data_IF_978433581876
#
_entry.id   IF_978433581876
#
_cell.length_a   1.000
_cell.length_b   1.000
_cell.length_c   1.000
_cell.angle_alpha   90.00
_cell.angle_beta   90.00
_cell.angle_gamma   90.00
#
_symmetry.space_group_name_H-M   'P 1'
#
loop_
_entity.id
_entity.type
_entity.pdbx_description
1 polymer ?
#
# COMPACT_ATOMS: atom_id res chain seq x y z
N UNK A 1 -31.74 -13.88 16.48
CA UNK A 1 -31.23 -13.74 15.15
C UNK A 1 -30.31 -12.46 14.97
N UNK A 2 -29.44 -13.07 14.32
CA UNK A 2 -27.86 -12.67 14.21
C UNK A 2 -28.46 -11.86 12.92
N UNK A 3 -28.34 -10.68 12.81
CA UNK A 3 -28.17 -9.70 11.21
C UNK A 3 -26.56 -9.74 10.90
N UNK A 4 -26.51 -9.99 9.37
CA UNK A 4 -25.00 -10.02 9.36
C UNK A 4 -24.99 -9.05 8.01
N UNK A 5 -24.66 -7.78 7.78
CA UNK A 5 -23.99 -6.76 6.92
C UNK A 5 -22.53 -6.82 6.46
N UNK A 6 -22.97 -7.00 5.19
CA UNK A 6 -20.93 -7.23 4.58
C UNK A 6 -21.29 -5.51 3.93
N UNK A 7 -19.92 -4.93 4.24
CA UNK A 7 -19.47 -3.54 3.59
C UNK A 7 -18.13 -3.84 2.63
N UNK A 8 -18.40 -3.34 1.10
CA UNK A 8 -16.50 -3.64 0.78
C UNK A 8 -17.01 -2.95 -0.35
N UNK A 9 -15.59 -2.56 -1.34
CA UNK A 9 -15.52 -2.21 -2.77
C UNK A 9 -15.04 -3.32 -3.81
N UNK A 10 -16.02 -3.75 -4.54
CA UNK A 10 -15.47 -4.70 -5.53
C UNK A 10 -14.80 -4.42 -6.40
N UNK A 11 -14.53 -3.13 -6.63
CA UNK A 11 -13.58 -2.84 -7.92
C UNK A 11 -12.05 -2.45 -7.60
N UNK A 12 -11.79 -2.72 -6.00
CA UNK A 12 -11.02 -2.70 -5.68
C UNK A 12 -9.94 -4.28 -5.79
N UNK A 13 -8.58 -4.61 -5.67
CA UNK A 13 -7.86 -5.49 -5.59
C UNK A 13 -9.38 -6.83 -4.68
N UNK A 14 -9.14 -7.94 -5.12
CA UNK A 14 -9.92 -9.37 -4.23
C UNK A 14 -9.10 -9.51 -3.29
N UNK A 15 -9.58 -9.95 -1.71
CA UNK A 15 -9.11 -10.08 -1.31
C UNK A 15 -7.62 -11.41 -1.24
N UNK A 16 -6.70 -11.80 -0.15
CA UNK A 16 -5.91 -12.66 -0.96
C UNK A 16 -6.36 -14.40 -0.30
N UNK A 17 -6.38 -15.45 -1.18
CA UNK A 17 -6.96 -15.92 -1.66
C UNK A 17 -7.96 -16.52 -2.92
N UNK A 18 -8.31 -17.90 -2.32
CA UNK A 18 -9.25 -18.47 -3.34
C UNK A 18 -10.58 -17.70 -3.12
N UNK A 19 -10.90 -17.98 -4.80
CA UNK A 19 -12.61 -17.15 -5.03
C UNK A 19 -12.82 -15.70 -5.13
N UNK A 20 -13.88 -14.71 -5.28
CA UNK A 20 -13.99 -13.88 -5.13
C UNK A 20 -15.84 -13.21 -4.43
N UNK A 21 -15.49 -13.68 -3.24
CA UNK A 21 -16.86 -13.96 -2.29
C UNK A 21 -17.44 -12.50 -2.58
N UNK A 22 -16.76 -10.91 -1.99
CA UNK A 22 -18.18 -10.11 -2.53
C UNK A 22 -18.97 -10.00 -3.89
N UNK A 23 -17.90 -10.24 -4.63
CA UNK A 23 -18.65 -9.92 -6.11
C UNK A 23 -19.49 -11.08 -6.13
N UNK A 24 -19.05 -12.73 -6.03
CA UNK A 24 -19.73 -13.49 -6.12
C UNK A 24 -21.11 -13.23 -5.82
N UNK A 25 -21.20 -12.76 -4.22
CA UNK A 25 -22.56 -12.42 -3.78
C UNK A 25 -23.66 -11.70 -4.68
N UNK A 26 -22.80 -10.32 -4.98
CA UNK A 26 -23.30 -9.14 -5.72
C UNK A 26 -23.95 -9.92 -6.98
N UNK A 27 -22.87 -10.66 -7.98
CA UNK A 27 -23.52 -11.18 -8.91
C UNK A 27 -24.59 -12.45 -8.74
N UNK A 28 -24.55 -12.70 -7.55
CA UNK A 28 -25.73 -13.68 -7.59
C UNK A 28 -26.82 -13.23 -7.63
N UNK A 29 -27.00 -11.59 -7.57
CA UNK A 29 -28.61 -11.05 -7.45
C UNK A 29 -29.35 -12.06 -6.23
N UNK A 30 -29.36 -12.54 -5.28
CA UNK A 30 -29.82 -13.13 -4.10
C UNK A 30 -30.07 -12.89 -2.98
N UNK A 31 -29.35 -11.65 -2.98
CA UNK A 31 -28.96 -11.12 -1.48
C UNK A 31 -29.03 -9.47 -1.95
N UNK A 32 -29.70 -9.04 -0.58
CA UNK A 32 -30.33 -7.44 -1.27
C UNK A 32 -28.86 -6.35 -1.09
N UNK A 33 -28.61 -5.92 -2.13
CA UNK A 33 -27.01 -4.75 -2.19
C UNK A 33 -27.70 -3.39 -2.66
N UNK A 34 -26.83 -2.52 -1.85
CA UNK A 34 -27.11 -1.22 -1.55
C UNK A 34 -25.71 -0.88 -2.73
N UNK A 35 -25.24 -0.47 -3.95
CA UNK A 35 -24.53 0.31 -4.48
C UNK A 35 -24.61 1.75 -4.26
N UNK A 36 -23.54 2.44 -3.63
CA UNK A 36 -23.09 3.45 -3.39
C UNK A 36 -22.37 3.79 -4.97
N UNK A 37 -23.45 4.77 -5.44
CA UNK A 37 -22.61 5.17 -7.06
C UNK A 37 -22.39 6.78 -7.09
N UNK A 38 -23.00 7.31 -6.33
CA UNK A 38 -22.83 8.76 -6.12
C UNK A 38 -21.80 9.59 -5.52
N UNK A 39 -21.22 10.44 -6.21
CA UNK A 39 -20.31 11.50 -5.16
C UNK A 39 -20.52 12.55 -4.91
N UNK A 40 -20.22 12.21 -3.30
CA UNK A 40 -20.79 13.64 -2.33
C UNK A 40 -20.37 14.90 -3.19
N UNK A 41 -21.09 16.21 -3.38
CA UNK A 41 -20.65 17.55 -3.78
C UNK A 41 -19.12 17.85 -3.46
N UNK A 42 -18.78 17.33 -1.97
CA UNK A 42 -17.61 17.90 -1.36
C UNK A 42 -16.46 17.10 -1.97
N UNK A 43 -16.87 15.68 -2.35
CA UNK A 43 -15.67 15.14 -2.72
C UNK A 43 -15.38 15.02 -4.52
N UNK A 44 -16.27 16.05 -4.44
CA UNK A 44 -16.27 16.23 -6.21
C UNK A 44 -15.00 17.35 -6.44
N UNK A 45 -14.69 18.17 -5.40
CA UNK A 45 -13.37 19.05 -5.07
C UNK A 45 -12.34 18.22 -5.19
N UNK A 46 -11.95 17.06 -4.82
CA UNK A 46 -10.71 15.97 -5.15
C UNK A 46 -10.82 15.11 -6.15
N UNK A 47 -9.73 15.37 -6.75
CA UNK A 47 -9.24 14.95 -7.76
C UNK A 47 -9.00 13.66 -7.88
N UNK A 48 -8.66 12.95 -6.85
CA UNK A 48 -8.50 11.69 -5.94
C UNK A 48 -9.70 10.59 -6.12
N UNK A 49 -10.74 11.62 -6.01
CA UNK A 49 -12.66 10.58 -6.04
C UNK A 49 -12.57 10.84 -7.60
N UNK A 50 -12.51 12.11 -7.85
CA UNK A 50 -12.46 11.90 -9.43
C UNK A 50 -12.03 10.96 -10.39
N UNK A 51 -10.71 11.06 -10.28
CA UNK A 51 -9.88 10.19 -11.15
C UNK A 51 -10.34 8.60 -10.52
N UNK A 52 -10.44 8.51 -9.75
CA UNK A 52 -10.63 6.95 -9.14
C UNK A 52 -11.86 6.28 -9.79
N UNK A 53 -12.87 7.60 -9.87
CA UNK A 53 -14.41 6.93 -10.92
C UNK A 53 -13.85 7.05 -12.04
N UNK A 54 -12.67 8.06 -12.68
CA UNK A 54 -12.62 7.45 -14.26
C UNK A 54 -12.32 6.57 -14.25
N UNK A 55 -11.04 5.83 -13.78
CA UNK A 55 -9.75 4.29 -13.67
C UNK A 55 -11.11 3.41 -13.91
N UNK A 56 -11.98 3.94 -12.46
CA UNK A 56 -12.96 2.49 -12.65
C UNK A 56 -14.15 2.42 -13.75
N UNK A 57 -14.23 3.45 -14.62
CA UNK A 57 -15.14 3.74 -15.84
C UNK A 57 -14.23 3.31 -16.98
N UNK A 58 -12.72 3.13 -17.06
CA UNK A 58 -12.22 2.67 -17.92
C UNK A 58 -11.76 3.81 -18.71
N UNK A 59 -11.73 5.18 -17.82
CA UNK A 59 -11.32 6.35 -18.64
C UNK A 59 -9.87 7.24 -18.14
N UNK A 60 -9.22 7.60 -18.94
CA UNK A 60 -7.71 7.94 -18.13
C UNK A 60 -7.90 9.29 -17.19
N UNK A 61 -7.23 9.17 -16.12
CA UNK A 61 -7.42 10.22 -15.15
C UNK A 61 -7.05 11.28 -15.57
N UNK A 62 -7.67 12.73 -14.81
CA UNK A 62 -7.54 14.06 -15.54
C UNK A 62 -6.11 14.57 -14.88
N UNK A 63 -4.84 15.07 -15.49
CA UNK A 63 -3.97 15.28 -15.01
C UNK A 63 -3.92 17.02 -14.93
N UNK A 64 -2.94 17.61 -14.31
CA UNK A 64 -2.61 18.86 -14.11
C UNK A 64 -3.40 20.27 -14.16
N UNK A 65 -4.32 20.09 -12.93
CA UNK A 65 -4.83 21.09 -12.37
C UNK A 65 -4.70 21.26 -11.34
N UNK A 66 -3.29 23.32 -11.39
CA UNK A 66 -2.88 23.31 -10.29
C UNK A 66 -2.72 23.67 -8.98
N UNK A 67 -4.46 23.38 -8.36
CA UNK A 67 -5.11 23.64 -7.12
C UNK A 67 -5.54 22.26 -6.49
N UNK A 68 -5.19 20.88 -7.18
CA UNK A 68 -5.34 19.67 -6.62
C UNK A 68 -4.70 18.64 -6.09
N UNK A 69 -5.52 17.95 -5.36
CA UNK A 69 -4.84 16.85 -5.00
C UNK A 69 -4.01 15.63 -5.62
N UNK A 70 -4.16 15.79 -7.04
CA UNK A 70 -3.57 14.68 -7.92
C UNK A 70 -2.94 15.02 -8.90
N UNK A 71 -1.34 14.52 -9.33
CA UNK A 71 -0.39 15.12 -9.52
C UNK A 71 0.35 13.50 -10.74
N UNK A 72 1.25 14.03 -11.39
CA UNK A 72 1.54 13.32 -12.62
C UNK A 72 2.88 14.30 -12.42
N UNK A 73 4.27 13.65 -12.11
CA UNK A 73 5.49 13.97 -12.31
C UNK A 73 6.35 13.17 -13.52
N UNK A 74 6.61 13.70 -14.63
CA UNK A 74 6.91 12.90 -16.26
C UNK A 74 8.46 12.93 -15.84
N UNK A 75 8.24 11.14 -16.26
CA UNK A 75 9.80 11.02 -16.46
C UNK A 75 10.18 9.74 -17.88
N UNK A 76 10.81 10.39 -18.41
CA UNK A 76 10.73 9.00 -19.57
C UNK A 76 11.96 8.02 -19.30
N UNK A 77 13.20 8.20 -18.59
CA UNK A 77 13.85 7.23 -18.46
C UNK A 77 13.95 6.51 -17.00
N UNK A 78 13.13 5.08 -17.04
CA UNK A 78 13.36 4.51 -16.17
C UNK A 78 14.30 4.65 -14.69
N UNK A 79 15.70 4.51 -15.24
CA UNK A 79 16.85 4.83 -14.28
C UNK A 79 16.79 6.23 -13.69
N UNK A 80 15.81 6.87 -13.89
CA UNK A 80 16.05 8.31 -12.71
C UNK A 80 14.47 7.92 -11.95
N UNK A 81 13.71 7.36 -12.04
CA UNK A 81 12.36 6.79 -11.12
C UNK A 81 12.85 6.68 -9.58
N UNK A 82 13.78 6.13 -9.44
CA UNK A 82 13.80 5.66 -7.95
C UNK A 82 14.37 6.66 -7.48
N UNK A 83 15.11 7.85 -8.01
CA UNK A 83 16.00 8.71 -7.69
C UNK A 83 14.91 10.14 -7.35
N UNK A 84 13.74 10.30 -8.24
CA UNK A 84 12.78 11.04 -8.60
C UNK A 84 12.07 11.04 -7.10
N UNK A 85 10.96 9.75 -6.87
CA UNK A 85 10.78 9.18 -5.78
C UNK A 85 11.18 9.69 -4.49
N UNK A 86 12.23 9.28 -4.18
CA UNK A 86 13.22 10.23 -3.58
C UNK A 86 13.39 11.33 -2.79
N UNK A 87 13.64 11.76 -3.81
CA UNK A 87 13.44 13.16 -3.64
C UNK A 87 11.87 14.25 -3.67
N UNK A 88 10.82 13.29 -4.19
CA UNK A 88 9.63 13.45 -3.84
C UNK A 88 9.46 13.44 -2.19
N UNK A 89 9.87 12.18 -1.45
CA UNK A 89 9.41 11.51 -0.45
C UNK A 89 10.15 12.54 0.72
N UNK A 90 11.65 12.76 0.11
CA UNK A 90 12.41 13.40 1.31
C UNK A 90 12.45 14.87 1.21
N UNK A 91 12.38 15.66 0.00
CA UNK A 91 11.73 16.99 -0.17
C UNK A 91 11.11 17.91 -0.51
N UNK A 92 10.36 16.96 -1.61
CA UNK A 92 9.61 17.98 -2.54
C UNK A 92 8.08 18.09 -1.76
N UNK A 93 7.88 16.93 -1.32
CA UNK A 93 6.53 16.61 -0.78
C UNK A 93 6.36 17.41 0.72
N UNK A 94 7.40 16.65 1.82
CA UNK A 94 7.61 17.47 2.95
C UNK A 94 7.76 19.20 2.78
N UNK A 95 8.64 19.89 1.68
CA UNK A 95 8.63 21.73 1.94
C UNK A 95 7.60 21.68 0.98
N UNK A 96 6.45 21.19 0.57
CA UNK A 96 5.33 21.88 -0.12
C UNK A 96 3.94 21.36 1.14
N UNK A 97 3.52 20.41 1.23
CA UNK A 97 2.64 19.84 1.92
C UNK A 97 2.64 19.62 3.44
N UNK A 98 4.38 19.70 3.97
CA UNK A 98 4.62 19.69 5.49
C UNK A 98 4.30 18.24 5.76
N UNK A 99 4.68 17.33 4.66
CA UNK A 99 4.33 16.32 5.47
C UNK A 99 5.91 15.26 5.47
N UNK A 100 5.12 14.42 6.67
CA UNK A 100 6.66 13.80 6.88
C UNK A 100 6.83 12.54 6.16
N UNK A 101 8.25 12.43 5.65
CA UNK A 101 8.13 11.17 4.52
C UNK A 101 8.13 10.14 4.91
N UNK A 102 8.68 9.77 6.35
CA UNK A 102 8.43 8.23 6.68
C UNK A 102 7.22 7.92 6.99
N UNK A 103 6.22 8.49 7.87
CA UNK A 103 5.05 8.24 8.27
C UNK A 103 3.90 8.39 7.83
N UNK A 104 4.01 9.64 6.24
CA UNK A 104 2.74 10.15 6.26
C UNK A 104 2.83 10.08 4.54
N UNK A 105 4.10 9.39 3.87
CA UNK A 105 4.12 9.52 2.63
C UNK A 105 3.98 7.64 2.37
N UNK A 106 3.63 7.14 1.92
CA UNK A 106 3.84 5.98 1.20
C UNK A 106 4.47 5.53 -0.32
N UNK A 107 4.90 4.88 -0.59
CA UNK A 107 5.39 4.28 -2.18
C UNK A 107 4.65 3.06 -1.93
N UNK A 108 3.74 3.37 -3.19
CA UNK A 108 2.80 2.00 -3.81
C UNK A 108 3.51 1.49 -5.17
N UNK A 109 3.90 -0.04 -5.29
CA UNK A 109 4.70 -0.53 -6.52
C UNK A 109 4.23 -1.28 -6.66
N UNK A 110 3.68 -1.52 -8.51
CA UNK A 110 2.91 -3.73 -8.49
C UNK A 110 3.99 -4.61 -8.24
N UNK A 111 5.21 -3.98 -7.99
CA UNK A 111 6.20 -5.26 -8.28
C UNK A 111 7.09 -5.32 -6.94
N UNK A 112 7.75 -6.65 -6.52
CA UNK A 112 8.48 -6.59 -5.46
C UNK A 112 10.54 -6.76 -6.09
N UNK A 113 10.11 -7.23 -7.40
CA UNK A 113 11.67 -7.16 -8.17
C UNK A 113 12.11 -6.34 -8.90
N UNK A 114 12.27 -5.24 -9.29
CA UNK A 114 12.97 -4.79 -10.42
C UNK A 114 13.34 -3.07 -9.85
N UNK A 115 13.67 -2.92 -11.20
CA UNK A 115 14.04 -0.85 -10.72
C UNK A 115 13.13 -0.33 -9.91
N UNK A 116 12.16 -0.38 -9.93
CA UNK A 116 10.58 0.21 -9.15
C UNK A 116 10.11 -0.80 -8.36
N UNK A 117 11.13 -2.02 -7.88
CA UNK A 117 10.15 -2.97 -7.44
C UNK A 117 10.44 -2.49 -5.71
N UNK A 118 9.83 -2.86 -4.74
CA UNK A 118 9.77 -3.00 -3.13
C UNK A 118 11.20 -3.00 -2.89
N UNK A 119 12.00 -3.90 -3.33
CA UNK A 119 13.27 -4.37 -2.67
C UNK A 119 14.10 -2.55 -2.94
N UNK A 120 14.36 -2.74 -4.32
CA UNK A 120 15.05 -1.43 -4.51
C UNK A 120 14.63 -0.52 -3.88
N UNK A 121 13.48 -0.06 -4.19
CA UNK A 121 12.75 1.27 -3.63
C UNK A 121 13.24 1.39 -1.80
N UNK A 122 12.83 0.48 -1.28
CA UNK A 122 13.35 0.36 0.11
C UNK A 122 14.69 0.69 0.19
N UNK A 123 15.50 -0.01 -0.50
CA UNK A 123 16.63 0.68 0.08
C UNK A 123 17.05 1.58 -0.26
N UNK A 124 16.58 2.60 -1.62
CA UNK A 124 16.88 4.33 -1.91
C UNK A 124 16.56 4.56 -0.62
N UNK A 125 14.98 4.84 -0.68
CA UNK A 125 14.53 5.16 0.83
C UNK A 125 14.93 5.43 2.03
N UNK A 126 15.20 4.24 2.41
CA UNK A 126 15.99 4.27 3.34
C UNK A 126 17.26 4.27 3.25
N UNK A 127 18.22 4.82 2.92
CA UNK A 127 19.26 5.76 2.80
C UNK A 127 19.28 7.27 2.91
N UNK A 128 17.87 7.71 2.20
CA UNK A 128 17.69 8.93 1.87
C UNK A 128 16.64 9.29 3.27
N UNK A 129 15.70 8.93 3.99
CA UNK A 129 15.35 8.96 4.84
C UNK A 129 15.61 8.60 6.35
N UNK A 130 16.05 7.85 6.69
CA UNK A 130 16.43 6.74 7.70
C UNK A 130 18.44 6.66 7.16
N UNK A 131 19.52 7.75 7.05
CA UNK A 131 20.56 7.42 6.79
C UNK A 131 21.02 6.70 8.24
N UNK A 132 22.61 5.97 7.66
CA UNK A 132 23.64 5.29 8.53
C UNK A 132 23.93 6.39 9.50
N UNK A 133 23.78 6.63 10.48
CA UNK A 133 25.02 7.34 11.46
C UNK A 133 25.41 6.66 12.62
N UNK A 134 26.72 7.10 13.59
CA UNK A 134 27.11 6.08 14.83
C UNK A 134 26.34 5.47 15.67
N UNK A 135 25.63 6.62 15.68
CA UNK A 135 24.43 6.71 16.45
C UNK A 135 23.17 5.41 16.91
N UNK A 136 23.39 5.03 15.60
CA UNK A 136 21.84 4.59 15.19
C UNK A 136 22.48 2.89 15.31
N UNK A 137 21.51 1.93 16.18
CA UNK A 137 21.96 0.77 16.17
C UNK A 137 21.37 -0.18 14.98
N UNK A 138 22.60 -1.07 14.18
CA UNK A 138 21.79 -1.43 13.05
C UNK A 138 21.96 -3.21 12.94
N UNK A 139 20.89 -4.18 12.38
CA UNK A 139 20.99 -5.26 12.36
C UNK A 139 21.26 -6.11 11.28
N UNK A 140 22.51 -6.81 10.50
CA UNK A 140 22.53 -6.87 9.11
C UNK A 140 21.83 -8.09 8.36
N UNK A 141 21.10 -8.36 8.09
CA UNK A 141 20.48 -9.46 7.44
C UNK A 141 20.82 -10.46 6.12
N UNK A 142 20.44 -11.18 5.94
CA UNK A 142 20.91 -11.39 4.08
C UNK A 142 19.64 -11.00 3.66
N UNK A 143 19.01 -10.28 3.75
CA UNK A 143 17.89 -9.41 2.73
C UNK A 143 17.84 -7.98 2.78
N UNK A 144 18.35 -7.49 3.56
CA UNK A 144 18.35 -6.10 4.18
C UNK A 144 18.95 -5.80 5.41
N UNK A 145 19.18 -4.19 5.53
CA UNK A 145 19.92 -3.35 7.24
C UNK A 145 18.73 -3.23 7.52
N UNK A 146 18.37 -3.66 8.80
CA UNK A 146 17.41 -3.02 9.94
C UNK A 146 18.39 -2.04 10.58
N UNK A 147 18.13 -1.01 10.63
CA UNK A 147 18.40 0.36 11.69
C UNK A 147 16.85 1.32 12.62
N UNK A 148 17.35 1.74 13.69
CA UNK A 148 17.11 1.97 14.43
C UNK A 148 15.97 3.68 13.64
N UNK A 149 14.99 3.86 13.89
CA UNK A 149 13.89 4.45 13.16
C UNK A 149 13.28 3.99 11.90
N UNK A 150 13.81 2.87 10.95
CA UNK A 150 13.18 2.23 9.81
C UNK A 150 11.86 1.99 10.15
N UNK A 151 10.75 2.40 9.24
CA UNK A 151 9.40 1.87 9.03
C UNK A 151 9.45 0.59 8.33
N UNK A 152 8.77 -0.40 8.74
CA UNK A 152 8.54 -1.72 8.52
C UNK A 152 7.29 -2.15 8.78
N UNK A 153 7.12 -3.44 8.44
CA UNK A 153 5.90 -4.01 8.04
C UNK A 153 5.83 -5.89 8.49
N UNK A 154 5.08 -6.39 9.34
CA UNK A 154 4.75 -7.80 10.03
C UNK A 154 4.43 -8.05 8.49
N UNK A 155 4.71 -9.35 8.31
CA UNK A 155 4.46 -9.83 6.98
C UNK A 155 3.61 -11.30 6.89
N UNK A 156 3.43 -11.99 8.19
CA UNK A 156 2.69 -12.70 8.27
C UNK A 156 1.93 -12.65 9.41
N UNK A 157 0.83 -13.59 9.88
CA UNK A 157 0.31 -13.61 10.69
C UNK A 157 0.96 -14.31 12.10
N UNK A 158 1.10 -13.55 13.46
CA UNK A 158 2.12 -13.89 14.43
C UNK A 158 1.15 -13.97 15.55
N UNK A 159 -0.22 -14.75 15.99
CA UNK A 159 -0.92 -14.58 16.94
C UNK A 159 -0.32 -15.16 18.55
N UNK A 160 1.02 -15.63 18.58
CA UNK A 160 1.46 -16.14 19.71
C UNK A 160 2.34 -14.72 20.50
N UNK A 161 2.84 -13.40 19.06
CA UNK A 161 3.46 -12.34 19.62
C UNK A 161 3.15 -11.35 20.85
N UNK A 162 4.02 -11.75 21.71
CA UNK A 162 3.42 -10.79 22.86
C UNK A 162 3.51 -9.01 22.29
N UNK A 163 2.86 -8.32 23.05
CA UNK A 163 2.84 -7.09 22.64
C UNK A 163 2.51 -6.54 24.04
N UNK A 164 3.01 -4.86 24.29
CA UNK A 164 2.76 -4.33 25.53
C UNK A 164 2.46 -2.67 24.59
N UNK A 165 0.91 -2.23 26.12
CA UNK A 165 0.73 -1.27 25.57
C UNK A 165 0.82 -0.68 26.96
N UNK A 166 1.10 0.29 27.57
CA UNK A 166 0.84 0.84 28.79
C UNK A 166 0.91 -0.10 29.88
N UNK A 167 0.02 -0.58 30.71
CA UNK A 167 -0.03 -1.29 31.83
C UNK A 167 -0.78 -2.82 30.91
N UNK A 168 -1.26 -2.73 29.74
CA UNK A 168 -1.87 -3.58 29.06
C UNK A 168 -1.18 -4.40 28.17
N UNK A 169 -1.40 -5.79 27.78
CA UNK A 169 -0.25 -6.77 27.75
C UNK A 169 -1.44 -7.83 26.64
N UNK A 170 -0.67 -8.12 25.32
CA UNK A 170 -1.74 -9.12 24.70
C UNK A 170 -1.19 -10.04 24.07
N UNK A 171 -1.72 -10.58 23.24
CA UNK A 171 -1.36 -11.32 22.04
C UNK A 171 -1.44 -11.07 20.26
N UNK A 172 -0.45 -11.58 19.47
CA UNK A 172 -1.26 -11.22 17.83
C UNK A 172 -0.35 -9.70 17.15
N UNK A 173 0.83 -9.78 16.46
CA UNK A 173 0.94 -9.02 15.24
C UNK A 173 0.23 -9.28 13.73
N UNK A 174 -0.30 -8.83 12.90
CA UNK A 174 -0.68 -9.46 11.54
C UNK A 174 0.11 -8.69 10.58
N UNK A 175 -0.21 -9.35 9.82
CA UNK A 175 -0.11 -9.50 8.14
C UNK A 175 -0.44 -7.85 7.88
N UNK A 176 0.62 -6.81 7.71
CA UNK A 176 0.42 -5.43 6.78
C UNK A 176 0.37 -4.38 8.24
N UNK A 177 0.49 -5.09 9.22
CA UNK A 177 0.84 -4.07 10.53
C UNK A 177 2.16 -3.43 10.15
N UNK A 178 2.28 -2.23 10.58
CA UNK A 178 2.97 -0.97 9.67
C UNK A 178 3.68 -0.69 11.21
N UNK A 179 4.98 -0.60 11.55
CA UNK A 179 6.04 0.10 12.67
C UNK A 179 7.10 0.71 12.38
N UNK A 180 7.47 0.96 13.31
CA UNK A 180 8.85 1.52 13.82
C UNK A 180 9.75 0.94 14.75
N UNK A 181 11.33 0.45 14.23
CA UNK A 181 11.72 0.15 14.95
C UNK A 181 12.45 1.34 15.68
N UNK A 182 12.47 0.81 17.13
CA UNK A 182 12.66 1.98 18.40
C UNK A 182 13.88 1.42 19.19
N UNK A 183 14.53 0.28 18.82
CA UNK A 183 15.62 -0.25 19.44
C UNK A 183 16.01 -1.88 18.84
N UNK A 184 17.51 -2.01 18.70
CA UNK A 184 17.89 -3.01 18.35
C UNK A 184 19.12 -3.83 19.58
N UNK A 185 18.71 -4.58 19.78
CA UNK A 185 19.95 -5.53 21.58
C UNK A 185 20.50 -6.47 20.80
N UNK A 186 21.94 -6.37 20.14
CA UNK A 186 22.65 -7.44 19.17
C UNK A 186 23.35 -8.20 20.15
N UNK A 187 23.17 -8.21 21.43
CA UNK A 187 24.07 -9.18 23.01
C UNK A 187 22.51 -9.81 23.03
N UNK A 188 21.18 -9.62 23.55
CA UNK A 188 20.28 -9.75 23.79
C UNK A 188 19.83 -10.85 22.61
N UNK A 189 19.88 -10.72 20.91
CA UNK A 189 19.19 -10.96 19.81
C UNK A 189 18.35 -10.51 19.35
N UNK A 190 17.43 -9.15 19.82
CA UNK A 190 16.17 -8.43 19.97
C UNK A 190 16.29 -7.58 19.24
N UNK A 191 15.19 -7.27 18.12
CA UNK A 191 14.68 -6.25 18.04
C UNK A 191 13.01 -5.68 18.40
N UNK A 192 13.09 -4.18 19.17
CA UNK A 192 11.87 -3.62 19.64
C UNK A 192 11.53 -3.11 18.44
N UNK A 193 10.07 -3.35 18.26
CA UNK A 193 9.32 -2.91 17.09
C UNK A 193 8.12 -1.92 17.84
N UNK A 194 7.53 -0.70 17.44
CA UNK A 194 6.62 -0.29 18.00
C UNK A 194 5.29 -0.22 17.32
N UNK A 195 4.15 -1.04 16.93
CA UNK A 195 3.52 -0.52 16.04
C UNK A 195 1.74 0.05 17.26
N UNK A 196 1.78 1.11 16.18
CA UNK A 196 0.87 1.72 16.50
C UNK A 196 1.16 2.61 18.34
N UNK A 197 0.49 2.18 19.28
CA UNK A 197 0.95 2.22 20.51
C UNK A 197 1.01 0.90 20.97
N UNK A 198 1.59 0.26 20.35
CA UNK A 198 1.79 -1.62 20.83
C UNK A 198 3.69 -1.50 20.61
N UNK A 199 4.05 -2.01 22.03
CA UNK A 199 5.64 -2.12 21.86
C UNK A 199 5.88 -3.81 21.83
N UNK A 200 6.42 -4.40 20.51
CA UNK A 200 7.11 -5.52 20.92
C UNK A 200 7.89 -5.94 20.59
N UNK A 201 8.10 -7.35 21.03
CA UNK A 201 10.14 -7.38 20.86
C UNK A 201 10.02 -8.37 19.90
N UNK A 202 10.66 -8.75 19.26
CA UNK A 202 11.34 -9.28 18.40
C UNK A 202 12.36 -10.38 18.93
N UNK A 203 12.70 -11.62 19.11
CA UNK A 203 13.98 -12.41 18.97
C UNK A 203 14.52 -11.85 17.18
N UNK A 204 15.53 -12.18 16.89
CA UNK A 204 16.13 -12.16 15.72
C UNK A 204 15.84 -13.49 14.83
N UNK A 205 15.31 -14.41 15.02
CA UNK A 205 14.85 -15.60 14.03
C UNK A 205 13.71 -15.69 14.17
N UNK A 206 12.88 -14.08 14.51
CA UNK A 206 11.39 -13.87 13.82
C UNK A 206 11.99 -12.94 12.60
N UNK A 207 13.05 -12.46 12.74
CA UNK A 207 12.91 -11.15 11.54
C UNK A 207 12.43 -11.53 9.95
N UNK A 208 12.37 -12.57 9.91
CA UNK A 208 12.00 -13.29 8.74
C UNK A 208 10.22 -12.93 8.47
N UNK A 209 9.87 -12.52 9.19
CA UNK A 209 8.09 -12.10 9.27
C UNK A 209 8.35 -10.63 8.97
N UNK A 210 9.21 -9.96 9.31
CA UNK A 210 9.20 -8.38 9.00
C UNK A 210 10.03 -7.98 7.64
N UNK A 211 9.39 -6.64 7.22
CA UNK A 211 10.16 -5.98 5.91
C UNK A 211 10.04 -4.51 6.37
N UNK A 212 10.98 -3.75 5.62
CA UNK A 212 11.43 -2.67 4.83
C UNK A 212 9.67 -2.18 4.56
N UNK A 213 9.46 -0.66 5.00
CA UNK A 213 7.91 -0.67 4.81
C UNK A 213 7.81 0.40 3.97
N UNK A 214 9.07 1.58 3.52
CA UNK A 214 9.20 2.97 2.95
C UNK A 214 8.54 2.72 1.47
N UNK A 215 8.57 1.82 0.96
CA UNK A 215 7.75 0.77 -0.23
C UNK A 215 7.10 -0.23 0.08
N UNK A 216 6.09 -0.49 -0.68
CA UNK A 216 5.01 -1.55 -0.62
C UNK A 216 4.58 -1.94 -1.55
N UNK A 217 3.78 -3.29 -1.87
CA UNK A 217 3.23 -3.45 -2.96
C UNK A 217 1.78 -3.05 -2.81
N UNK A 218 0.98 -2.51 -3.64
CA UNK A 218 -0.10 -2.45 -3.90
C UNK A 218 -1.54 -3.46 -3.46
N UNK A 219 -1.12 -4.35 -3.53
CA UNK A 219 -1.77 -5.73 -2.73
C UNK A 219 -1.32 -5.82 -1.14
N UNK A 220 -0.46 -5.04 -0.91
CA UNK A 220 0.23 -5.07 0.68
C UNK A 220 -0.86 -3.93 1.55
N UNK A 221 -1.20 -2.91 0.69
CA UNK A 221 -1.68 -1.69 0.83
C UNK A 221 -3.25 -1.99 0.73
N UNK A 222 -4.11 -3.21 0.74
CA UNK A 222 -5.00 -3.28 1.23
C UNK A 222 -5.62 -3.19 2.74
N UNK A 223 -6.74 -2.38 2.62
CA UNK A 223 -7.03 -2.52 4.01
C UNK A 223 -6.54 -1.17 4.74
N UNK A 224 -5.33 -0.30 4.18
CA UNK A 224 -4.57 0.91 4.95
C UNK A 224 -4.96 1.97 3.99
N UNK A 225 -4.79 3.28 5.12
CA UNK A 225 -4.42 4.00 4.21
C UNK A 225 -3.75 5.42 4.53
N UNK A 226 -2.97 5.61 3.63
CA UNK A 226 -2.10 6.59 3.97
C UNK A 226 -2.58 8.41 3.56
N UNK A 227 -2.07 9.67 4.07
CA UNK A 227 -1.62 11.00 3.59
C UNK A 227 -1.72 11.38 2.25
N UNK A 228 -0.09 10.86 1.78
CA UNK A 228 -0.20 11.02 0.24
C UNK A 228 0.73 9.63 0.13
N UNK A 229 -0.04 8.99 -1.49
CA UNK A 229 0.38 8.04 -2.24
C UNK A 229 1.58 8.56 -3.28
N UNK A 230 2.46 7.81 -3.61
CA UNK A 230 3.61 8.10 -4.78
C UNK A 230 3.56 7.07 -5.18
N UNK A 231 3.39 6.75 -6.68
CA UNK A 231 3.59 5.41 -7.37
C UNK A 231 3.90 5.88 -9.04
N UNK A 232 4.89 4.64 -8.75
CA UNK A 232 5.48 4.67 -10.32
C UNK A 232 4.56 4.48 -11.54
N UNK A 233 4.82 5.11 -12.42
CA UNK A 233 4.03 4.68 -13.58
C UNK A 233 4.84 4.13 -14.40
N UNK A 234 5.31 3.37 -14.74
CA UNK A 234 6.15 2.39 -15.78
C UNK A 234 6.05 0.80 -16.18
N UNK A 235 6.34 0.67 -17.25
CA UNK A 235 6.25 -0.63 -17.98
C UNK A 235 6.67 -1.90 -16.93
N UNK A 236 5.61 -2.85 -16.80
CA UNK A 236 6.00 -4.19 -15.65
C UNK A 236 5.29 -5.02 -16.72
N UNK A 237 5.14 -6.32 -15.64
CA UNK A 237 4.37 -7.68 -16.47
C UNK A 237 2.96 -7.09 -16.52
N UNK A 238 2.47 -7.08 -17.92
CA UNK A 238 1.25 -7.03 -17.86
C UNK A 238 0.16 -7.46 -17.45
N UNK A 239 0.29 -8.66 -16.65
CA UNK A 239 -0.67 -8.93 -15.39
C UNK A 239 -0.99 -8.47 -14.07
N UNK A 240 0.18 -7.76 -13.75
CA UNK A 240 0.14 -6.46 -12.60
C UNK A 240 -0.21 -5.28 -13.30
N UNK A 241 -0.48 -4.91 -14.56
CA UNK A 241 -0.57 -3.54 -14.82
C UNK A 241 -2.43 -4.08 -15.28
N UNK A 242 -3.37 -3.73 -14.42
CA UNK A 242 -4.65 -3.68 -14.26
C UNK A 242 -5.15 -2.86 -13.35
N UNK A 243 -6.57 -2.58 -14.05
CA UNK A 243 -7.32 -1.27 -13.92
C UNK A 243 -7.98 -1.44 -11.86
N UNK A 244 -8.25 -2.44 -11.73
CA UNK A 244 -8.63 -2.23 -10.22
C UNK A 244 -7.00 -2.48 -9.40
N UNK A 245 -6.15 -2.78 -9.83
CA UNK A 245 -4.75 -2.54 -8.99
C UNK A 245 -4.66 -0.96 -9.17
N UNK A 246 -4.52 -0.52 -10.08
CA UNK A 246 -4.74 1.26 -10.27
C UNK A 246 -5.55 2.08 -9.47
N UNK A 247 -6.82 1.43 -9.58
CA UNK A 247 -7.86 2.03 -8.76
C UNK A 247 -7.36 1.65 -7.20
N UNK A 248 -7.14 0.37 -6.74
CA UNK A 248 -6.81 0.44 -5.08
C UNK A 248 -5.29 1.22 -5.02
N UNK A 249 -5.03 1.13 -5.82
CA UNK A 249 -3.38 2.41 -5.25
C UNK A 249 -3.97 3.74 -5.14
N UNK A 250 -4.82 4.34 -5.83
CA UNK A 250 -5.17 5.72 -5.85
C UNK A 250 -5.94 5.78 -4.36
N UNK A 251 -7.16 4.84 -4.52
CA UNK A 251 -8.05 5.16 -3.66
C UNK A 251 -7.48 4.61 -2.22
N UNK A 252 -6.02 4.76 -1.93
CA UNK A 252 -5.28 4.83 -0.89
C UNK A 252 -4.88 5.51 -0.29
N UNK A 253 -4.82 6.88 -0.93
CA UNK A 253 -4.64 8.35 -0.57
C UNK A 253 -5.46 8.99 0.59
N UNK A 254 -5.57 9.81 0.94
CA UNK A 254 -6.43 10.49 1.70
C UNK A 254 -6.63 12.10 1.17
N UNK A 255 -4.97 12.65 1.13
CA UNK A 255 -4.81 13.82 0.75
C UNK A 255 -4.08 14.27 -0.44
N UNK A 256 -3.31 12.97 -1.02
CA UNK A 256 -2.65 13.93 -2.35
C UNK A 256 -1.75 11.94 -2.50
N UNK A 257 -2.14 12.44 -4.45
CA UNK A 257 -1.47 11.45 -5.54
C UNK A 257 -0.71 11.74 -6.13
N UNK A 258 1.33 11.53 -6.03
CA UNK A 258 2.01 11.85 -6.69
C UNK A 258 2.06 10.16 -8.14
N UNK A 259 1.87 10.35 -9.40
CA UNK A 259 2.43 9.36 -10.23
C UNK A 259 3.46 9.94 -10.70
N UNK A 260 4.29 8.87 -11.27
CA UNK A 260 5.80 9.17 -11.54
C UNK A 260 6.23 8.57 -12.56
N UNK A 261 6.47 8.80 -14.05
CA UNK A 261 6.88 7.99 -15.01
C UNK A 261 6.34 8.71 -16.56
N UNK A 262 5.52 7.57 -16.88
CA UNK A 262 5.29 7.93 -18.52
C UNK A 262 3.92 7.46 -18.56
N UNK A 263 3.28 8.83 -19.16
CA UNK A 263 1.90 8.92 -19.31
C UNK A 263 1.38 7.97 -19.90
N UNK A 264 1.75 7.52 -20.77
CA UNK A 264 1.05 6.31 -21.83
C UNK A 264 1.03 5.15 -21.09
N UNK A 265 1.45 4.61 -19.96
CA UNK A 265 1.79 3.62 -18.60
C UNK A 265 -0.01 3.80 -18.32
N UNK A 266 -0.32 4.47 -17.99
CA UNK A 266 -1.98 4.59 -17.37
C UNK A 266 -2.94 4.43 -18.33
N UNK A 267 -2.96 4.92 -19.41
CA UNK A 267 -3.49 3.78 -20.59
C UNK A 267 -3.57 2.67 -20.34
N UNK A 268 -2.36 1.53 -20.56
CA UNK A 268 -2.24 0.64 -20.30
C UNK A 268 -2.54 -0.32 -19.05
N UNK A 269 -3.23 0.60 -17.67
CA UNK A 269 -3.44 0.36 -16.28
C UNK A 269 -4.97 0.24 -17.09
N UNK A 270 -5.60 1.23 -17.54
CA UNK A 270 -7.63 1.73 -17.52
C UNK A 270 -7.96 1.02 -18.68
N UNK A 271 -6.98 0.37 -19.74
CA UNK A 271 -7.38 -0.45 -20.90
C UNK A 271 -7.57 -2.00 -20.35
N UNK A 272 -6.62 -2.48 -19.25
CA UNK A 272 -6.47 -3.90 -18.52
C UNK A 272 -7.59 -4.14 -17.49
N UNK A 273 -8.74 -4.57 -17.67
CA UNK A 273 -9.35 -5.08 -17.15
C UNK A 273 -9.84 -6.61 -16.98
N UNK A 274 -8.23 -7.25 -17.28
CA UNK A 274 -8.48 -8.50 -17.52
C UNK A 274 -8.07 -8.96 -15.57
N UNK A 275 -9.43 -8.89 -15.00
CA UNK A 275 -9.39 -9.99 -13.86
C UNK A 275 -8.86 -11.10 -13.60
N UNK A 276 -7.94 -11.67 -12.85
CA UNK A 276 -7.83 -12.81 -12.76
C UNK A 276 -9.09 -13.57 -12.55
N UNK A 277 -9.48 -14.71 -13.43
CA UNK A 277 -10.71 -15.06 -13.28
C UNK A 277 -10.50 -16.13 -12.11
N UNK A 278 -11.06 -15.83 -10.99
CA UNK A 278 -10.88 -16.66 -9.71
C UNK A 278 -11.94 -17.82 -9.60
N UNK A 279 -11.91 -19.17 -10.08
CA UNK A 279 -12.98 -20.43 -10.27
C UNK A 279 -13.67 -20.16 -8.63
N UNK A 280 -15.04 -20.14 -8.79
CA UNK A 280 -15.66 -20.17 -7.65
C UNK A 280 -16.97 -20.56 -7.51
N UNK A 281 -17.57 -22.02 -6.77
CA UNK A 281 -19.08 -21.91 -7.15
C UNK A 281 -19.93 -21.39 -5.99
N UNK A 282 -19.65 -19.93 -5.60
CA UNK A 282 -20.31 -19.25 -4.45
C UNK A 282 -21.44 -19.37 -5.24
N UNK A 283 -21.43 -18.33 -6.64
CA UNK A 283 -22.55 -17.50 -7.11
C UNK A 283 -23.69 -18.30 -7.66
N UNK A 284 -22.70 -19.82 -7.98
CA UNK A 284 -24.21 -20.45 -8.57
C UNK A 284 -24.92 -21.24 -7.23
N UNK A 285 -24.21 -21.63 -6.33
CA UNK A 285 -24.78 -22.19 -5.17
C UNK A 285 -26.04 -20.98 -3.96
N UNK A 286 -25.61 -19.73 -4.65
CA UNK A 286 -26.31 -18.90 -3.85
C UNK A 286 -27.93 -19.04 -5.13
N UNK A 287 -27.43 -19.24 -5.51
CA UNK A 287 -28.62 -18.93 -6.91
C UNK A 287 -29.96 -20.21 -6.53
N UNK A 288 -29.44 -21.07 -6.22
CA UNK A 288 -30.10 -22.49 -5.99
C UNK A 288 -30.79 -22.32 -4.46
N UNK A 289 -30.40 -21.43 -3.60
CA UNK A 289 -31.55 -20.85 -2.13
C UNK A 289 -32.29 -20.07 -2.19
#
# INVERSE_FOLDING_TARGET
RTRLIMVGDSDQLPSVGAGNVLKDIIDSDSIECIKLTEIFRQAKESMIVVNAHRVNNGEEPLLNDNDNDFFFVHRDDPMQLPNTIADLCVRRLPRYYGLDGITQIQVLTPTRKSLIGVQNLNTILQSCLNPPSPDKKEYITRRCIFRVGDKVMQIKNNYQLEWKRDAEKGLGVFNGDVGFIIDIDSRAQKMTIQFDDKIVVYDFLLLDEIELAYAITVHKSQGSEFDAVVMPMFETHRLLMTRNLFYTAITRAKSLVVLVGQEGVMAQYVNNDNVQRRFSGLKDKLKIF
#
